data_IF_764501997437
#
_entry.id   IF_764501997437
#
_cell.length_a   1.000
_cell.length_b   1.000
_cell.length_c   1.000
_cell.angle_alpha   90.00
_cell.angle_beta   90.00
_cell.angle_gamma   90.00
#
_symmetry.space_group_name_H-M   'P 1'
#
loop_
_entity.id
_entity.type
_entity.pdbx_description
1 polymer ?
#
# COMPACT_ATOMS: atom_id res chain seq x y z
N UNK A 1 -23.38 -18.65 34.83
CA UNK A 1 -22.79 -19.50 33.29
C UNK A 1 -21.55 -18.30 32.73
N UNK A 2 -20.28 -19.02 32.83
CA UNK A 2 -19.10 -18.31 32.71
C UNK A 2 -18.94 -16.77 32.19
N UNK A 3 -18.10 -16.33 33.14
CA UNK A 3 -17.68 -15.16 32.12
C UNK A 3 -16.92 -14.85 30.42
N UNK A 4 -18.18 -14.09 29.74
CA UNK A 4 -17.57 -13.41 28.25
C UNK A 4 -16.92 -12.42 28.90
N UNK A 5 -16.57 -11.93 29.90
CA UNK A 5 -15.63 -10.69 30.01
C UNK A 5 -14.15 -10.90 30.02
N UNK A 6 -13.47 -11.69 29.87
CA UNK A 6 -12.35 -12.23 29.94
C UNK A 6 -10.84 -11.80 28.10
N UNK A 7 -12.32 -12.14 27.23
CA UNK A 7 -11.64 -12.12 25.64
C UNK A 7 -11.44 -10.40 25.67
N UNK A 8 -12.30 -9.70 25.93
CA UNK A 8 -12.28 -8.42 26.52
C UNK A 8 -10.85 -7.32 26.52
N UNK A 9 -10.00 -7.99 26.79
CA UNK A 9 -8.73 -6.80 27.20
C UNK A 9 -7.79 -7.37 25.73
N UNK A 10 -8.60 -6.06 25.13
CA UNK A 10 -8.08 -4.96 24.20
C UNK A 10 -5.71 -5.23 24.43
N UNK A 11 -5.67 -6.00 23.90
CA UNK A 11 -4.21 -6.15 23.83
C UNK A 11 -3.76 -4.46 23.75
N UNK A 12 -3.41 -4.59 24.73
CA UNK A 12 -2.46 -2.79 25.17
C UNK A 12 -1.96 -2.43 24.02
N UNK A 13 -2.38 -1.18 23.57
CA UNK A 13 -1.77 -0.46 22.11
C UNK A 13 -0.29 -0.34 21.84
N UNK A 14 0.33 -0.25 22.81
CA UNK A 14 1.92 -0.77 23.07
C UNK A 14 2.21 -2.24 22.74
N UNK A 15 1.37 -3.44 23.70
CA UNK A 15 1.29 -4.63 22.94
C UNK A 15 0.83 -4.98 21.71
N UNK A 16 0.09 -4.43 21.29
CA UNK A 16 -0.59 -4.49 20.08
C UNK A 16 0.50 -4.18 18.41
N UNK A 17 1.42 -2.76 18.72
CA UNK A 17 2.42 -2.59 18.17
C UNK A 17 3.63 -3.24 17.73
N UNK A 18 4.12 -3.62 19.32
CA UNK A 18 4.73 -4.68 19.28
C UNK A 18 4.78 -5.81 18.39
N UNK A 19 3.63 -6.44 18.78
CA UNK A 19 3.21 -7.45 18.42
C UNK A 19 3.36 -7.72 16.87
N UNK A 20 2.76 -6.29 16.47
CA UNK A 20 2.80 -6.49 14.42
C UNK A 20 4.19 -5.85 14.13
N UNK A 21 5.33 -5.34 15.03
CA UNK A 21 6.29 -5.08 14.28
C UNK A 21 7.58 -6.14 14.82
N UNK A 22 6.74 -6.81 15.74
CA UNK A 22 8.21 -8.22 15.78
C UNK A 22 7.56 -9.26 15.18
N UNK A 23 6.02 -9.47 14.32
CA UNK A 23 5.89 -10.63 13.15
C UNK A 23 6.24 -10.03 11.93
N UNK A 24 6.33 -8.87 11.61
CA UNK A 24 7.00 -8.25 10.70
C UNK A 24 8.53 -8.92 10.49
N UNK A 25 9.51 -8.28 11.21
CA UNK A 25 10.35 -8.36 11.63
C UNK A 25 10.71 -10.34 11.66
N UNK A 26 10.29 -11.00 11.87
CA UNK A 26 10.62 -12.42 12.05
C UNK A 26 9.62 -13.09 10.67
N UNK A 27 8.94 -11.99 9.60
CA UNK A 27 8.59 -12.50 8.65
C UNK A 27 7.12 -13.94 8.96
N UNK A 28 7.12 -13.72 9.74
CA UNK A 28 5.60 -14.16 9.80
C UNK A 28 4.41 -13.74 9.41
N UNK A 29 4.01 -13.99 8.12
CA UNK A 29 3.09 -13.24 7.80
C UNK A 29 1.91 -14.09 7.56
N UNK A 30 1.65 -15.53 7.99
CA UNK A 30 0.37 -16.14 8.07
C UNK A 30 0.27 -16.01 9.60
N UNK A 31 0.81 -15.96 10.55
CA UNK A 31 0.65 -15.55 11.89
C UNK A 31 -0.13 -13.95 11.51
N UNK A 32 0.37 -13.34 11.13
CA UNK A 32 -0.28 -11.98 11.03
C UNK A 32 -1.80 -11.97 10.20
N UNK A 33 -1.80 -12.71 9.13
CA UNK A 33 -3.09 -12.78 8.19
C UNK A 33 -3.87 -13.33 9.11
N UNK A 34 -3.75 -14.23 10.39
CA UNK A 34 -4.28 -14.86 10.84
C UNK A 34 -4.93 -14.34 12.24
N UNK A 35 -4.33 -12.98 12.69
CA UNK A 35 -4.59 -12.66 13.31
C UNK A 35 -5.96 -11.42 13.13
N UNK A 36 -5.34 -11.41 11.84
CA UNK A 36 -6.49 -10.02 11.27
C UNK A 36 -7.74 -10.94 11.51
N UNK A 37 -7.51 -12.04 10.53
CA UNK A 37 -8.91 -12.54 10.37
C UNK A 37 -9.67 -13.46 11.55
N UNK A 38 -9.05 -13.46 12.75
CA UNK A 38 -10.06 -13.53 13.95
C UNK A 38 -10.11 -12.27 14.73
N UNK A 39 -9.73 -11.19 14.19
CA UNK A 39 -9.92 -9.44 14.85
C UNK A 39 -9.54 -9.48 15.93
N UNK A 40 -8.58 -10.05 16.59
CA UNK A 40 -7.38 -9.86 17.22
C UNK A 40 -6.31 -8.44 17.18
N UNK A 41 -6.06 -8.66 16.00
CA UNK A 41 -5.20 -7.54 15.50
C UNK A 41 -5.85 -6.75 14.21
N UNK A 42 -6.13 -5.39 14.19
CA UNK A 42 -6.63 -4.37 13.38
C UNK A 42 -5.98 -4.18 12.25
N UNK A 43 -6.29 -4.94 10.86
CA UNK A 43 -5.72 -5.31 9.32
C UNK A 43 -5.68 -3.52 9.58
N UNK A 44 -6.12 -2.80 9.77
CA UNK A 44 -5.81 -1.01 9.61
C UNK A 44 -4.45 -0.67 10.37
N UNK A 45 -4.21 -1.82 11.70
CA UNK A 45 -2.83 -0.86 12.24
C UNK A 45 -1.56 -0.31 11.67
N UNK A 46 -1.20 0.78 12.37
CA UNK A 46 0.02 1.38 11.91
C UNK A 46 0.73 1.72 13.03
N UNK A 47 1.96 1.02 12.21
CA UNK A 47 2.71 1.84 12.86
C UNK A 47 2.99 3.44 13.36
N UNK A 48 4.34 3.77 14.08
CA UNK A 48 4.40 4.95 14.61
C UNK A 48 5.04 6.25 13.25
N UNK A 49 4.92 5.60 11.97
CA UNK A 49 5.25 6.18 10.76
C UNK A 49 3.99 6.41 9.89
N UNK A 50 2.93 5.73 10.43
CA UNK A 50 1.97 5.63 9.62
C UNK A 50 1.84 4.35 8.92
N UNK A 51 2.69 2.81 8.45
CA UNK A 51 2.94 2.03 7.68
C UNK A 51 1.76 1.56 8.40
N UNK A 52 0.92 0.88 6.76
CA UNK A 52 0.21 -0.03 7.64
C UNK A 52 1.16 -1.13 6.74
N UNK A 53 0.05 -2.90 7.50
CA UNK A 53 0.52 -3.61 6.57
C UNK A 53 0.82 -4.20 5.10
N UNK A 54 -0.07 -3.14 4.19
CA UNK A 54 0.41 -3.26 3.13
C UNK A 54 1.24 -2.48 2.36
N UNK A 55 1.73 -1.58 3.37
CA UNK A 55 3.49 -1.29 3.25
C UNK A 55 4.60 -2.01 3.23
N UNK A 56 4.35 -2.76 3.96
CA UNK A 56 5.70 -3.66 4.56
C UNK A 56 5.07 -5.59 3.50
N UNK A 57 4.21 -5.46 3.01
CA UNK A 57 4.00 -6.10 1.86
C UNK A 57 4.66 -6.32 0.75
N UNK A 58 4.40 -5.14 0.66
CA UNK A 58 5.36 -4.21 -0.96
C UNK A 58 6.53 -4.03 -0.80
N UNK A 59 7.27 -3.19 0.47
CA UNK A 59 8.68 -3.14 0.59
C UNK A 59 9.33 -4.71 0.55
N UNK A 60 8.45 -5.92 1.62
CA UNK A 60 9.29 -6.78 1.43
C UNK A 60 9.32 -7.94 0.14
N UNK A 61 8.58 -7.38 -0.65
CA UNK A 61 8.47 -8.43 -2.13
C UNK A 61 6.85 -9.59 -1.47
N UNK A 62 6.47 -9.37 -0.87
CA UNK A 62 5.37 -10.22 -0.55
C UNK A 62 4.40 -9.68 -1.30
N UNK A 63 4.13 -10.68 -2.74
CA UNK A 63 3.13 -10.39 -3.66
C UNK A 63 1.90 -11.47 -3.61
N UNK A 64 2.52 -12.19 -2.89
CA UNK A 64 1.42 -13.43 -2.64
C UNK A 64 0.28 -13.10 -1.12
N UNK A 65 0.74 -12.26 -0.53
CA UNK A 65 -0.23 -11.37 0.37
C UNK A 65 -0.98 -10.40 0.20
N UNK A 66 -0.66 -9.68 -0.99
CA UNK A 66 -1.05 -8.47 -1.43
C UNK A 66 -2.91 -8.82 -1.87
N UNK A 67 -3.16 -9.79 -2.21
CA UNK A 67 -3.82 -9.74 -3.00
C UNK A 67 -5.11 -10.49 -1.55
N UNK A 68 -4.40 -10.81 -0.27
CA UNK A 68 -5.04 -11.44 0.85
C UNK A 68 -5.31 -10.20 1.78
N UNK A 69 -4.55 -9.54 1.81
CA UNK A 69 -4.43 -8.08 2.59
C UNK A 69 -5.94 -7.51 2.09
N UNK A 70 -6.05 -7.28 0.12
CA UNK A 70 -7.40 -6.35 0.27
C UNK A 70 -8.59 -7.05 0.08
N UNK A 71 -8.39 -8.36 0.31
CA UNK A 71 -9.86 -9.44 0.35
C UNK A 71 -10.11 -9.12 1.66
N UNK A 72 -9.13 -9.06 2.49
CA UNK A 72 -9.35 -8.54 3.95
C UNK A 72 -9.70 -6.92 4.32
N UNK A 73 -10.13 -6.30 3.05
CA UNK A 73 -10.59 -4.88 3.27
C UNK A 73 -9.15 -4.22 3.64
N UNK A 74 -8.02 -4.05 3.45
CA UNK A 74 -6.97 -3.25 3.99
C UNK A 74 -7.34 -2.23 3.61
N UNK A 75 -6.80 -0.73 3.85
CA UNK A 75 -6.61 0.39 3.00
C UNK A 75 -5.20 0.50 1.98
N UNK A 76 -5.63 0.69 0.89
CA UNK A 76 -4.35 1.32 0.10
C UNK A 76 -3.99 2.23 0.14
N UNK A 77 -4.28 3.54 1.65
CA UNK A 77 -3.14 4.31 1.54
C UNK A 77 -2.05 3.91 2.99
N UNK A 78 -0.79 3.54 2.14
CA UNK A 78 -0.03 2.94 3.24
C UNK A 78 0.98 3.70 4.01
N UNK A 79 0.78 4.90 3.78
CA UNK A 79 1.48 5.49 4.77
C UNK A 79 0.63 7.04 4.83
N UNK A 80 1.49 7.91 5.41
CA UNK A 80 0.98 9.79 5.57
C UNK A 80 0.88 10.29 4.18
N UNK A 81 1.65 9.79 3.58
CA UNK A 81 2.29 10.40 1.88
C UNK A 81 1.42 9.70 0.67
N UNK A 82 1.75 8.28 0.59
CA UNK A 82 1.40 7.61 -0.40
C UNK A 82 0.28 6.23 0.06
N UNK A 83 -0.52 6.53 -1.43
CA UNK A 83 -1.63 4.92 -1.77
C UNK A 83 -0.17 4.21 -1.92
N UNK A 84 -1.15 2.93 -2.05
CA UNK A 84 0.03 1.40 -2.81
C UNK A 84 0.70 2.11 -3.84
N UNK A 85 0.00 2.28 -4.57
CA UNK A 85 0.01 2.32 -6.48
C UNK A 85 1.43 3.05 -6.34
N UNK A 86 1.46 4.39 -6.18
CA UNK A 86 2.40 5.77 -5.84
C UNK A 86 4.01 4.50 -5.02
N UNK A 87 3.53 4.37 -3.87
CA UNK A 87 4.90 3.41 -3.36
C UNK A 87 5.50 2.15 -4.13
N UNK A 88 4.72 1.76 -4.93
CA UNK A 88 5.21 0.73 -5.79
C UNK A 88 5.37 1.59 -7.09
N UNK A 89 5.24 2.60 -7.49
CA UNK A 89 5.92 3.20 -8.61
C UNK A 89 7.69 3.58 -7.60
N UNK A 90 7.40 4.09 -6.54
CA UNK A 90 8.66 4.81 -6.05
C UNK A 90 9.89 3.99 -5.87
N UNK A 91 9.16 2.57 -5.51
CA UNK A 91 9.94 1.16 -5.77
C UNK A 91 10.39 0.72 -7.14
N UNK A 92 10.09 0.85 -8.05
CA UNK A 92 9.95 0.52 -9.25
C UNK A 92 9.32 -0.92 -9.44
N UNK A 93 8.54 -1.27 -8.74
CA UNK A 93 8.57 -2.52 -8.92
C UNK A 93 7.09 -2.92 -9.56
N UNK A 94 7.07 -3.25 -10.45
CA UNK A 94 6.31 -3.74 -11.39
C UNK A 94 5.57 -4.76 -11.18
N UNK A 95 5.70 -5.80 -10.30
CA UNK A 95 4.87 -6.85 -9.34
C UNK A 95 4.24 -6.83 -8.77
N UNK A 96 4.29 -5.41 -7.88
CA UNK A 96 3.11 -4.85 -6.76
C UNK A 96 2.56 -4.21 -8.04
N UNK A 97 2.65 -3.33 -8.65
CA UNK A 97 1.74 -2.29 -9.87
C UNK A 97 1.05 -3.42 -10.27
N UNK A 98 1.53 -4.60 -10.90
CA UNK A 98 0.42 -5.23 -11.83
C UNK A 98 -0.71 -6.19 -10.72
N UNK A 99 0.18 -6.51 -9.29
CA UNK A 99 -0.91 -6.98 -8.41
C UNK A 99 -2.31 -5.78 -7.82
N UNK A 100 -1.35 -4.62 -7.82
CA UNK A 100 -2.81 -3.95 -7.36
C UNK A 100 -3.40 -3.45 -8.34
N UNK A 101 -3.21 -2.94 -9.41
CA UNK A 101 -4.38 -3.07 -10.54
C UNK A 101 -4.94 -3.76 -10.44
N UNK A 102 -4.85 -5.31 -10.43
CA UNK A 102 -5.59 -6.54 -10.21
C UNK A 102 -6.24 -6.77 -9.39
N UNK A 103 -6.09 -6.32 -8.33
CA UNK A 103 -7.12 -5.59 -6.77
C UNK A 103 -7.98 -4.48 -6.88
N UNK A 104 -8.20 -3.82 -8.49
CA UNK A 104 -9.04 -2.70 -9.05
C UNK A 104 -8.64 -1.41 -8.44
N UNK A 105 -7.29 -1.38 -7.94
CA UNK A 105 -6.85 -0.23 -8.09
C UNK A 105 -6.46 0.66 -9.23
N UNK A 106 -6.77 2.14 -9.33
CA UNK A 106 -7.08 2.87 -10.76
C UNK A 106 -5.65 3.23 -10.85
N UNK A 107 -5.19 2.98 -12.17
CA UNK A 107 -3.91 3.33 -12.98
C UNK A 107 -3.58 4.71 -12.57
N UNK A 108 -4.86 5.41 -12.82
CA UNK A 108 -4.80 7.43 -12.86
C UNK A 108 -5.16 7.58 -10.98
N UNK A 109 -5.01 6.82 -10.04
CA UNK A 109 -5.62 7.15 -8.90
C UNK A 109 -4.48 8.70 -8.89
N UNK A 110 -5.15 9.89 -8.42
CA UNK A 110 -4.56 10.65 -7.69
C UNK A 110 -4.79 10.59 -6.16
N UNK A 111 -3.02 11.53 -5.91
CA UNK A 111 -2.98 11.83 -4.58
C UNK A 111 -3.71 12.94 -3.93
N UNK A 112 -3.05 13.54 -2.66
CA UNK A 112 -4.07 14.63 -2.26
C UNK A 112 -3.63 16.42 -2.66
N UNK A 113 -2.38 16.16 -3.89
CA UNK A 113 -2.08 17.30 -4.64
C UNK A 113 -2.41 16.98 -5.85
N UNK A 114 -3.29 15.73 -6.38
CA UNK A 114 -3.56 15.52 -8.12
C UNK A 114 -2.36 14.98 -8.46
N UNK A 115 -1.21 14.37 -8.25
CA UNK A 115 -0.31 14.01 -8.73
C UNK A 115 -0.94 12.02 -8.95
N UNK A 116 -0.57 12.37 -10.25
CA UNK A 116 -0.88 10.77 -10.81
C UNK A 116 0.12 10.28 -10.93
N UNK A 117 -0.21 8.27 -10.43
CA UNK A 117 1.12 7.50 -10.64
C UNK A 117 2.61 8.00 -11.65
N UNK A 118 1.65 7.94 -12.81
CA UNK A 118 2.39 8.32 -14.13
C UNK A 118 3.86 9.27 -14.02
N UNK A 119 3.00 10.76 -13.30
CA UNK A 119 3.93 12.03 -12.76
C UNK A 119 4.89 11.37 -11.77
N UNK A 120 4.56 10.71 -10.78
CA UNK A 120 5.55 10.03 -10.09
C UNK A 120 6.76 9.25 -10.53
N UNK A 121 6.18 8.36 -11.55
CA UNK A 121 7.30 7.73 -12.65
C UNK A 121 8.15 8.38 -12.93
N UNK A 122 7.75 9.53 -13.63
CA UNK A 122 8.70 10.71 -14.04
C UNK A 122 9.50 11.36 -13.71
N UNK A 123 8.99 12.03 -12.56
CA UNK A 123 9.32 12.95 -11.31
C UNK A 123 10.73 12.03 -11.03
N UNK A 124 10.27 10.85 -10.32
CA UNK A 124 11.45 10.17 -9.48
C UNK A 124 12.42 9.00 -10.46
N UNK A 125 12.40 9.15 -12.22
CA UNK A 125 13.26 8.58 -12.58
C UNK A 125 12.73 6.88 -12.72
N UNK A 126 11.73 6.10 -12.44
CA UNK A 126 11.21 5.19 -12.73
C UNK A 126 10.72 4.71 -13.85
N UNK A 127 11.94 4.58 -15.03
CA UNK A 127 11.65 4.41 -15.93
C UNK A 127 10.72 2.74 -16.43
N UNK A 128 10.92 1.66 -15.27
CA UNK A 128 10.18 0.79 -15.60
C UNK A 128 8.51 0.83 -15.55
N UNK A 129 8.58 1.49 -14.00
CA UNK A 129 7.06 2.20 -13.79
C UNK A 129 6.23 3.03 -14.70
N UNK A 130 7.23 4.13 -15.35
CA UNK A 130 6.42 4.59 -16.11
C UNK A 130 6.06 3.71 -17.65
N UNK A 131 7.22 3.01 -18.30
CA UNK A 131 6.47 2.42 -19.17
C UNK A 131 5.26 1.49 -19.00
N UNK A 132 5.38 0.80 -17.89
CA UNK A 132 4.41 -0.16 -17.55
C UNK A 132 3.00 0.43 -17.14
N UNK A 133 3.58 1.65 -16.29
CA UNK A 133 1.81 2.50 -16.59
C UNK A 133 1.31 3.09 -17.81
N UNK A 134 1.76 3.59 -18.92
CA UNK A 134 1.55 3.39 -19.85
C UNK A 134 1.05 2.21 -20.84
N UNK A 135 2.00 1.32 -20.66
CA UNK A 135 1.09 -0.08 -21.66
C UNK A 135 0.12 -0.37 -20.65
N UNK A 136 -0.58 0.57 -19.52
CA UNK A 136 -1.55 -0.28 -18.54
C UNK A 136 -2.71 0.76 -18.71
N UNK A 137 -2.48 1.86 -19.60
CA UNK A 137 -3.73 2.96 -20.09
C UNK A 137 -3.84 3.75 -19.50
N UNK A 138 -2.62 4.30 -18.57
CA UNK A 138 -2.57 5.75 -17.44
C UNK A 138 -2.73 6.66 -18.58
N UNK A 139 -3.60 7.48 -17.94
CA UNK A 139 -3.65 9.00 -18.90
C UNK A 139 -2.64 9.89 -18.65
N UNK A 140 -1.83 10.48 -20.29
CA UNK A 140 -0.57 11.54 -19.91
C UNK A 140 -0.88 12.91 -19.89
N UNK A 141 -2.24 13.13 -19.45
CA UNK A 141 -2.50 14.79 -20.02
C UNK A 141 -3.44 14.85 -18.36
N UNK A 142 -3.18 13.68 -17.35
CA UNK A 142 -3.89 14.30 -16.20
C UNK A 142 -3.14 15.23 -15.16
N UNK A 143 -3.23 16.07 -15.24
CA UNK A 143 -2.64 17.58 -14.16
C UNK A 143 -2.62 17.35 -13.25
N UNK A 144 -1.76 17.58 -12.31
CA UNK A 144 -0.86 17.93 -11.05
C UNK A 144 -1.35 19.47 -10.61
N UNK A 145 -1.78 19.86 -9.28
CA UNK A 145 -1.92 20.88 -9.00
C UNK A 145 -0.99 22.56 -9.02
N UNK A 146 -0.31 21.85 -9.37
CA UNK A 146 0.92 22.67 -10.23
C UNK A 146 0.53 23.11 -11.63
N UNK A 147 0.05 22.41 -12.69
CA UNK A 147 -0.15 22.02 -13.86
C UNK A 147 0.59 21.47 -14.74
N UNK A 148 1.30 20.64 -13.54
CA UNK A 148 2.32 19.37 -14.88
C UNK A 148 1.84 17.85 -15.14
N UNK A 149 1.87 17.93 -16.43
CA UNK A 149 1.54 16.24 -16.96
C UNK A 149 2.42 15.62 -17.75
N UNK A 150 2.48 14.17 -17.27
CA UNK A 150 3.25 13.61 -18.15
C UNK A 150 4.01 14.02 -19.37
N UNK A 151 2.72 13.99 -20.26
CA UNK A 151 2.59 14.75 -21.90
C UNK A 151 3.56 15.75 -21.50
N UNK A 152 3.92 17.38 -20.93
CA UNK A 152 4.82 18.27 -20.46
C UNK A 152 5.79 17.92 -20.45
N UNK A 153 5.81 16.71 -19.38
CA UNK A 153 7.31 16.44 -19.23
C UNK A 153 8.34 15.66 -19.81
N UNK A 154 7.67 14.13 -20.87
CA UNK A 154 8.25 14.06 -21.65
C UNK A 154 8.80 14.52 -22.98
N UNK A 155 8.33 15.83 -23.43
CA UNK A 155 8.37 16.66 -24.26
C UNK A 155 9.87 17.90 -23.72
N UNK A 156 10.19 17.69 -22.98
CA UNK A 156 11.65 18.63 -22.63
C UNK A 156 12.50 17.60 -22.29
#
# INVERSE_FOLDING_TARGET
MCNNTLLGQRLNLSSSSDIFNNLIKKNEWETLIRLFSLNILDINHRDCKGRNILYFAILNKKYEYIKILFDLRVSSRVNFSLNAINFAVCLDDIKSLEILLKCGLSVDILDEIGTSPLIYAILYNKKKSAEFLIKSGADLELEDFMGNCAKKMLQN
#
